data_IF_100449266705
#
_entry.id   IF_100449266705
#
_cell.length_a   1.000
_cell.length_b   1.000
_cell.length_c   1.000
_cell.angle_alpha   90.00
_cell.angle_beta   90.00
_cell.angle_gamma   90.00
#
_symmetry.space_group_name_H-M   'P 1'
#
loop_
_entity.id
_entity.type
_entity.pdbx_description
1 polymer ?
#
# COMPACT_ATOMS: atom_id res chain seq x y z
N UNK A 1 17.88 4.56 -55.35
CA UNK A 1 19.08 5.08 -54.58
C UNK A 1 18.45 6.45 -53.64
N UNK A 2 17.51 7.17 -54.05
CA UNK A 2 16.85 7.89 -53.36
C UNK A 2 16.77 7.80 -51.44
N UNK A 3 16.32 6.55 -50.90
CA UNK A 3 16.46 6.41 -49.82
C UNK A 3 17.94 6.70 -48.97
N UNK A 4 18.64 5.77 -49.53
CA UNK A 4 20.53 6.04 -49.27
C UNK A 4 20.70 7.77 -48.90
N UNK A 5 20.59 8.62 -49.98
CA UNK A 5 20.82 9.85 -50.02
C UNK A 5 19.64 10.66 -49.44
N UNK A 6 18.51 10.09 -49.00
CA UNK A 6 17.89 11.07 -47.72
C UNK A 6 18.56 10.39 -46.23
N UNK A 7 18.77 9.14 -46.05
CA UNK A 7 19.54 8.74 -44.74
C UNK A 7 20.94 9.49 -44.56
N UNK A 8 21.55 10.11 -45.82
CA UNK A 8 22.82 10.72 -46.06
C UNK A 8 22.45 12.06 -45.55
N UNK A 9 21.53 12.63 -46.01
CA UNK A 9 20.79 14.11 -45.54
C UNK A 9 20.27 14.57 -44.66
N UNK A 10 19.64 13.25 -43.59
CA UNK A 10 19.17 13.45 -41.91
C UNK A 10 20.64 12.96 -41.39
N UNK A 11 21.64 12.50 -41.60
CA UNK A 11 22.55 11.45 -40.74
C UNK A 11 22.71 12.07 -39.20
N UNK A 12 22.67 13.42 -39.18
CA UNK A 12 22.79 13.57 -37.67
C UNK A 12 21.22 14.12 -36.35
N UNK A 13 20.00 14.24 -37.36
CA UNK A 13 18.65 13.72 -36.75
C UNK A 13 18.61 12.78 -36.56
N UNK A 14 18.67 11.82 -37.22
CA UNK A 14 18.88 10.22 -37.24
C UNK A 14 19.57 9.87 -35.80
N UNK A 15 20.92 9.78 -35.96
CA UNK A 15 21.94 9.91 -34.99
C UNK A 15 21.57 10.14 -33.81
N UNK A 16 21.05 11.66 -33.73
CA UNK A 16 20.23 12.12 -32.32
C UNK A 16 18.86 11.13 -31.68
N UNK A 17 18.22 11.04 -32.68
CA UNK A 17 17.27 10.01 -32.73
C UNK A 17 17.44 9.05 -32.22
N UNK A 18 18.08 7.79 -33.02
CA UNK A 18 18.89 6.97 -32.21
C UNK A 18 19.36 7.28 -30.46
N UNK A 19 19.98 8.20 -30.45
CA UNK A 19 20.90 8.55 -29.00
C UNK A 19 19.41 8.02 -27.74
N UNK A 20 18.33 9.26 -28.13
CA UNK A 20 17.34 9.37 -26.97
C UNK A 20 16.72 8.08 -27.28
N UNK A 21 16.53 6.76 -28.09
CA UNK A 21 15.70 5.41 -28.16
C UNK A 21 16.15 5.39 -26.58
N UNK A 22 17.49 4.66 -26.12
CA UNK A 22 17.80 3.41 -25.27
C UNK A 22 17.62 4.68 -24.05
N UNK A 23 17.94 6.08 -24.13
CA UNK A 23 17.61 6.72 -22.34
C UNK A 23 15.96 6.59 -22.15
N UNK A 24 14.85 6.98 -23.34
CA UNK A 24 13.54 6.57 -23.16
C UNK A 24 13.18 5.34 -22.74
N UNK A 25 13.70 4.43 -22.99
CA UNK A 25 13.92 2.74 -22.77
C UNK A 25 14.18 3.04 -21.60
N UNK A 26 15.03 3.00 -21.16
CA UNK A 26 15.47 2.86 -19.61
C UNK A 26 15.00 3.86 -18.47
N UNK A 27 14.29 4.81 -19.20
CA UNK A 27 13.57 5.81 -18.17
C UNK A 27 11.83 4.88 -17.97
N UNK A 28 11.48 4.29 -18.95
CA UNK A 28 10.59 3.76 -19.19
C UNK A 28 10.55 2.31 -18.26
N UNK A 29 11.68 1.70 -18.57
CA UNK A 29 11.75 0.40 -17.50
C UNK A 29 11.94 1.14 -15.89
N UNK A 30 12.56 1.70 -15.45
CA UNK A 30 12.82 2.98 -14.07
C UNK A 30 11.45 2.89 -13.75
N UNK A 31 10.51 3.31 -14.72
CA UNK A 31 9.06 3.69 -13.87
C UNK A 31 8.09 2.50 -13.82
N UNK A 32 8.71 1.27 -14.45
CA UNK A 32 7.63 0.69 -14.41
C UNK A 32 7.89 -0.75 -12.90
N UNK A 33 9.40 -0.63 -12.98
CA UNK A 33 10.37 -1.10 -11.87
C UNK A 33 10.07 -0.74 -10.40
N UNK A 34 9.59 0.79 -10.70
CA UNK A 34 9.72 1.47 -9.38
C UNK A 34 8.12 1.81 -9.47
N UNK A 35 7.46 1.43 -10.12
CA UNK A 35 5.60 1.16 -9.71
C UNK A 35 5.47 -0.32 -8.89
N UNK A 36 6.36 -1.21 -9.88
CA UNK A 36 6.20 -2.57 -9.13
C UNK A 36 6.19 -2.68 -7.68
N UNK A 37 7.87 -2.29 -7.45
CA UNK A 37 8.86 -1.95 -5.93
C UNK A 37 7.08 -1.49 -5.13
N UNK A 38 6.87 -0.05 -5.15
CA UNK A 38 6.04 0.62 -4.29
C UNK A 38 4.68 -0.41 -4.48
N UNK A 39 4.53 -1.25 -5.24
CA UNK A 39 3.05 -2.00 -5.35
C UNK A 39 3.42 -3.40 -4.40
N UNK A 40 4.53 -3.83 -4.02
CA UNK A 40 5.13 -4.78 -3.33
C UNK A 40 5.03 -4.00 -1.98
N UNK A 41 5.77 -2.72 -1.74
CA UNK A 41 6.28 -2.34 -0.49
C UNK A 41 5.17 -2.62 -0.04
N UNK A 42 3.96 -2.33 0.30
CA UNK A 42 2.49 -1.61 -0.14
C UNK A 42 1.90 -2.68 0.56
N UNK A 43 2.03 -4.13 -0.56
CA UNK A 43 1.65 -5.25 -0.11
C UNK A 43 2.07 -5.63 1.00
N UNK A 44 3.45 -5.84 1.24
CA UNK A 44 4.23 -6.48 2.66
C UNK A 44 3.52 -5.32 4.08
N UNK A 45 3.63 -4.39 3.59
CA UNK A 45 3.61 -3.26 5.11
C UNK A 45 1.93 -3.43 5.33
N UNK A 46 0.99 -3.53 4.39
CA UNK A 46 -0.21 -3.84 4.44
C UNK A 46 -0.65 -5.29 5.41
N UNK A 47 0.05 -5.87 5.11
CA UNK A 47 0.06 -7.40 5.29
C UNK A 47 0.88 -7.74 6.79
N UNK A 48 1.79 -6.93 7.23
CA UNK A 48 2.65 -6.45 8.00
C UNK A 48 1.82 -6.08 9.30
N UNK A 49 1.14 -5.03 8.98
CA UNK A 49 0.38 -4.48 10.02
C UNK A 49 -0.97 -5.52 10.45
N UNK A 50 -1.46 -6.20 9.15
CA UNK A 50 -1.90 -7.10 9.63
C UNK A 50 -1.98 -8.01 10.68
N UNK A 51 -0.71 -8.61 10.59
CA UNK A 51 -0.04 -9.43 11.54
C UNK A 51 0.39 -9.23 12.84
N UNK A 52 1.05 -7.67 12.98
CA UNK A 52 0.89 -7.28 14.20
C UNK A 52 -0.35 -6.69 15.01
N UNK A 53 -1.28 -6.62 14.21
CA UNK A 53 -2.77 -5.81 14.91
C UNK A 53 -3.17 -7.43 15.47
N UNK A 54 -3.18 -8.52 15.27
CA UNK A 54 -3.62 -9.97 15.73
C UNK A 54 -2.63 -10.58 16.22
N UNK A 55 -1.21 -10.39 16.29
CA UNK A 55 -0.12 -11.34 16.60
C UNK A 55 0.82 -10.55 17.94
N UNK A 56 1.33 -11.41 18.73
CA UNK A 56 2.21 -10.50 19.70
C UNK A 56 3.42 -10.73 18.81
N UNK A 57 4.57 -9.96 19.27
CA UNK A 57 5.69 -9.85 18.46
C UNK A 57 6.12 -10.53 19.58
N UNK A 58 5.96 -10.35 21.14
CA UNK A 58 6.55 -11.34 22.18
C UNK A 58 5.58 -12.58 22.89
N UNK A 59 5.85 -13.42 22.78
CA UNK A 59 4.09 -14.17 23.46
C UNK A 59 3.89 -14.00 24.97
N UNK A 60 5.18 -13.56 25.26
CA UNK A 60 5.38 -13.14 26.78
C UNK A 60 4.94 -11.79 27.13
N UNK A 61 5.22 -11.18 26.08
CA UNK A 61 4.41 -9.48 26.71
C UNK A 61 2.90 -9.58 26.13
N UNK A 62 1.75 -8.53 26.96
CA UNK A 62 0.67 -8.31 26.46
C UNK A 62 0.33 -7.68 25.33
N UNK A 63 -0.30 -7.92 24.61
CA UNK A 63 -0.82 -6.95 23.38
C UNK A 63 -0.77 -5.07 23.52
N UNK A 64 0.15 -4.49 23.22
CA UNK A 64 -0.04 -3.15 23.12
C UNK A 64 -0.90 -2.59 22.47
N UNK A 65 -2.03 -2.31 23.57
CA UNK A 65 -3.78 -1.42 22.37
C UNK A 65 -3.64 -0.47 21.63
N UNK A 66 -2.33 0.23 22.61
CA UNK A 66 -1.80 2.14 21.70
C UNK A 66 -1.77 1.24 20.05
N UNK A 67 -0.41 0.47 20.07
CA UNK A 67 -0.23 0.25 18.72
C UNK A 67 -1.42 -0.61 17.51
N UNK A 68 -2.13 -1.50 18.25
CA UNK A 68 -3.39 -1.74 17.87
C UNK A 68 -4.69 -0.94 17.07
N UNK A 69 -4.60 0.40 18.31
CA UNK A 69 -5.30 1.74 17.82
C UNK A 69 -4.75 2.29 16.15
N UNK A 70 -3.28 2.59 17.13
CA UNK A 70 -2.71 2.87 15.37
C UNK A 70 -2.92 2.50 13.89
N UNK A 71 -2.25 0.99 14.57
CA UNK A 71 -2.85 -0.13 12.97
C UNK A 71 -4.10 -0.07 12.47
N UNK A 72 -5.26 0.40 13.22
CA UNK A 72 -6.45 0.17 12.81
C UNK A 72 -6.84 1.23 12.07
N UNK A 73 -6.27 2.63 12.43
CA UNK A 73 -6.44 4.20 12.06
C UNK A 73 -5.77 3.73 10.74
N UNK A 74 -4.62 3.20 10.55
CA UNK A 74 -3.57 3.13 9.25
C UNK A 74 -4.18 2.38 8.26
N UNK A 75 -5.07 1.14 8.34
CA UNK A 75 -5.66 0.19 7.34
C UNK A 75 -6.66 1.05 6.64
N UNK A 76 -7.43 1.90 7.33
CA UNK A 76 -8.26 2.94 6.16
C UNK A 76 -7.52 4.02 5.44
N UNK A 77 -6.07 4.07 5.00
CA UNK A 77 -5.13 4.56 4.23
C UNK A 77 -5.18 3.65 3.07
N UNK A 78 -5.41 2.70 2.95
CA UNK A 78 -5.14 1.55 2.08
C UNK A 78 -6.37 1.25 1.13
N UNK A 79 -6.45 2.70 -0.01
CA UNK A 79 -7.82 2.47 -0.58
C UNK A 79 -8.00 1.39 -1.01
N UNK A 80 -7.11 0.82 -2.03
CA UNK A 80 -7.31 -1.00 -2.73
C UNK A 80 -7.47 -2.21 -2.07
N UNK A 81 -7.57 -2.05 -0.62
CA UNK A 81 -7.55 -2.75 0.65
C UNK A 81 -9.42 -2.73 1.09
N UNK A 82 -9.49 -1.27 1.00
CA UNK A 82 -11.48 -1.16 1.69
C UNK A 82 -11.64 -1.88 2.08
N UNK A 83 -12.06 -3.19 0.52
CA UNK A 83 -13.66 -4.08 1.04
C UNK A 83 -13.09 -5.07 2.02
N UNK A 84 -11.47 -5.37 1.89
CA UNK A 84 -11.29 -6.33 2.98
C UNK A 84 -11.33 -5.81 4.23
N UNK A 85 -10.51 -4.68 4.47
CA UNK A 85 -10.18 -3.73 5.57
C UNK A 85 -11.54 -3.95 6.49
N UNK A 86 -12.13 -3.30 5.46
CA UNK A 86 -13.96 -2.88 6.26
C UNK A 86 -14.19 -4.92 6.90
N UNK A 87 -14.09 -5.94 6.32
CA UNK A 87 -14.81 -6.77 6.82
C UNK A 87 -13.85 -7.14 7.87
N UNK A 88 -12.34 -6.98 8.11
CA UNK A 88 -11.55 -7.54 8.96
C UNK A 88 -11.96 -6.50 9.79
N UNK A 89 -11.60 -5.48 9.70
CA UNK A 89 -12.27 -4.20 10.75
C UNK A 89 -13.76 -4.77 11.86
N UNK A 90 -14.74 -5.21 10.59
CA UNK A 90 -16.10 -5.47 11.66
C UNK A 90 -15.79 -6.68 12.25
N UNK A 91 -15.39 -7.74 11.79
CA UNK A 91 -15.15 -9.09 12.10
C UNK A 91 -14.48 -8.98 13.42
N UNK A 92 -13.44 -7.83 13.64
CA UNK A 92 -12.35 -7.93 14.88
C UNK A 92 -13.11 -6.70 16.00
N UNK A 93 -14.41 -6.30 15.45
CA UNK A 93 -15.34 -5.39 16.38
C UNK A 93 -16.04 -6.46 17.35
N UNK A 94 -16.58 -7.18 16.80
CA UNK A 94 -17.87 -8.34 17.38
C UNK A 94 -16.69 -9.09 18.20
N UNK A 95 -15.31 -9.82 17.68
CA UNK A 95 -14.96 -10.71 18.60
C UNK A 95 -14.58 -10.12 19.43
N UNK A 96 -13.72 -8.88 19.37
CA UNK A 96 -13.25 -8.07 20.80
C UNK A 96 -14.25 -7.13 21.68
N UNK A 97 -15.61 -7.54 21.81
CA UNK A 97 -16.22 -7.00 22.60
C UNK A 97 -16.03 -6.92 24.37
N UNK A 98 -15.29 -8.31 24.37
CA UNK A 98 -14.45 -8.51 25.83
C UNK A 98 -13.14 -8.68 25.75
N UNK A 99 -11.81 -8.24 25.14
CA UNK A 99 -10.97 -7.80 24.67
C UNK A 99 -10.01 -6.90 25.57
N UNK A 100 -9.64 -7.64 26.62
CA UNK A 100 -8.68 -6.62 27.25
C UNK A 100 -9.08 -5.86 28.22
N UNK A 101 -8.67 -4.88 29.47
CA UNK A 101 -9.22 -4.08 30.38
C UNK A 101 -10.62 -3.26 29.49
N UNK A 102 -11.11 -3.39 30.17
CA UNK A 102 -12.39 -2.29 30.08
C UNK A 102 -12.04 -1.07 29.13
N UNK A 103 -11.47 0.15 30.31
CA UNK A 103 -11.10 1.18 30.02
C UNK A 103 -10.44 1.35 28.60
N UNK A 104 -9.38 -0.02 28.40
CA UNK A 104 -8.46 0.21 27.03
C UNK A 104 -8.99 -0.54 25.81
N UNK A 105 -10.30 -0.66 26.09
CA UNK A 105 -11.28 -1.60 25.16
C UNK A 105 -12.18 -0.30 24.40
N UNK A 106 -12.45 0.06 25.32
CA UNK A 106 -13.79 1.50 24.86
C UNK A 106 -12.83 2.68 23.71
N UNK A 107 -11.85 2.39 23.98
CA UNK A 107 -10.30 3.11 22.87
C UNK A 107 -10.77 2.45 22.06
N UNK A 108 -10.19 1.57 22.16
CA UNK A 108 -9.93 0.06 20.89
C UNK A 108 -11.34 0.01 19.83
N UNK A 109 -12.62 -0.47 20.65
CA UNK A 109 -13.91 -0.47 19.76
C UNK A 109 -14.18 1.07 19.38
N UNK A 110 -14.09 2.48 19.99
CA UNK A 110 -14.03 3.82 19.22
C UNK A 110 -13.39 3.79 18.03
N UNK A 111 -12.18 3.06 18.15
CA UNK A 111 -11.06 3.25 16.63
C UNK A 111 -11.66 2.41 15.54
N UNK A 112 -12.35 1.38 15.89
CA UNK A 112 -13.04 0.03 15.06
C UNK A 112 -14.33 1.14 14.25
N UNK A 113 -14.85 2.10 15.03
CA UNK A 113 -15.80 2.46 14.51
C UNK A 113 -15.79 3.59 13.35
N UNK A 114 -14.84 4.31 13.84
CA UNK A 114 -14.36 5.44 13.25
C UNK A 114 -13.64 5.09 11.95
N UNK A 115 -12.95 4.44 11.92
CA UNK A 115 -11.96 3.41 11.04
C UNK A 115 -13.12 2.41 9.63
N UNK A 116 -13.87 1.81 10.77
CA UNK A 116 -15.22 1.45 9.89
C UNK A 116 -15.96 2.25 8.82
N UNK A 117 -16.65 3.02 9.71
CA UNK A 117 -17.34 4.41 9.05
C UNK A 117 -16.56 5.41 8.04
N UNK A 118 -15.19 5.24 8.66
CA UNK A 118 -14.56 5.85 7.40
C UNK A 118 -14.44 5.32 6.00
N UNK A 119 -14.01 4.19 5.81
CA UNK A 119 -14.40 2.80 4.80
C UNK A 119 -15.06 3.22 4.29
N UNK A 120 -16.57 2.70 4.56
CA UNK A 120 -17.49 2.91 4.68
C UNK A 120 -18.41 4.05 3.71
N UNK A 121 -17.47 5.53 4.13
CA UNK A 121 -18.19 6.16 3.24
C UNK A 121 -16.93 6.62 1.90
N UNK A 122 -16.39 5.66 1.73
CA UNK A 122 -15.26 5.57 0.83
C UNK A 122 -16.04 4.56 -0.41
N UNK A 123 -16.19 3.94 0.24
CA UNK A 123 -16.88 2.72 -1.16
C UNK A 123 -17.79 2.68 -1.42
#
# INVERSE_FOLDING_TARGET
MEFWSWLGKNKDQLALLIAVVPIAWAAIQYLWAKKQEIKHRQFETYHGLIKSLVQREDPSQPMMLDRQIAIIFELRNYKSYFPVSLRILKGLKESWTEYGPEEKRSRLQAELDESIKYIERKI
#
